data_IF_187631413835
#
_entry.id   IF_187631413835
#
_cell.length_a   1.000
_cell.length_b   1.000
_cell.length_c   1.000
_cell.angle_alpha   90.00
_cell.angle_beta   90.00
_cell.angle_gamma   90.00
#
_symmetry.space_group_name_H-M   'P 1'
#
loop_
_entity.id
_entity.type
_entity.pdbx_description
1 polymer ?
2 non-polymer ?
3 non-polymer ?
4 water ?
#
# COMPACT_ATOMS: atom_id res chain seq x y z
N UNK A 38 16.71 -5.44 -2.13
CA UNK A 38 17.19 -4.59 -3.29
C UNK A 38 17.25 -5.43 -4.57
N UNK A 39 18.46 -5.85 -4.97
CA UNK A 39 18.59 -6.86 -6.02
C UNK A 39 17.84 -8.14 -5.60
N UNK A 40 17.73 -8.36 -4.28
CA UNK A 40 16.94 -9.45 -3.70
C UNK A 40 15.45 -9.32 -3.99
N UNK A 41 14.87 -8.16 -3.68
CA UNK A 41 13.45 -7.90 -3.99
C UNK A 41 13.20 -7.74 -5.50
N UNK A 42 14.14 -7.06 -6.18
CA UNK A 42 14.02 -6.76 -7.61
C UNK A 42 13.93 -8.04 -8.44
N UNK A 43 12.94 -8.09 -9.33
CA UNK A 43 12.74 -9.27 -10.16
C UNK A 43 11.28 -9.58 -10.44
N UNK A 44 11.03 -10.81 -10.87
CA UNK A 44 9.70 -11.27 -11.26
C UNK A 44 9.18 -12.28 -10.24
N UNK A 45 7.95 -12.08 -9.79
CA UNK A 45 7.32 -12.91 -8.76
C UNK A 45 5.94 -13.35 -9.24
N UNK A 46 5.54 -14.58 -8.86
CA UNK A 46 4.18 -15.06 -9.09
C UNK A 46 3.52 -15.46 -7.77
N UNK A 47 2.21 -15.29 -7.70
CA UNK A 47 1.50 -15.75 -6.51
C UNK A 47 0.64 -16.99 -6.81
N UNK A 48 -0.03 -17.48 -5.77
CA UNK A 48 -0.78 -18.73 -5.85
C UNK A 48 -2.01 -18.63 -6.77
N UNK A 49 -2.43 -17.42 -7.13
CA UNK A 49 -3.49 -17.23 -8.13
C UNK A 49 -2.98 -17.31 -9.56
N UNK A 50 -1.67 -17.20 -9.75
CA UNK A 50 -1.11 -17.11 -11.10
C UNK A 50 -0.89 -15.68 -11.55
N UNK A 51 -1.06 -14.73 -10.61
CA UNK A 51 -0.76 -13.32 -10.89
C UNK A 51 0.74 -13.10 -10.93
N UNK A 52 1.18 -12.05 -11.64
CA UNK A 52 2.59 -11.73 -11.77
C UNK A 52 2.92 -10.29 -11.33
N UNK A 53 4.07 -10.13 -10.71
CA UNK A 53 4.49 -8.92 -10.01
C UNK A 53 5.95 -8.72 -10.49
N UNK A 54 6.20 -7.69 -11.30
CA UNK A 54 7.57 -7.32 -11.69
C UNK A 54 7.91 -6.03 -10.92
N UNK A 55 9.03 -6.04 -10.20
CA UNK A 55 9.34 -4.96 -9.28
C UNK A 55 10.81 -4.60 -9.33
N UNK A 56 11.09 -3.32 -9.11
CA UNK A 56 12.43 -2.85 -8.89
C UNK A 56 12.48 -2.17 -7.51
N UNK A 57 13.43 -2.60 -6.68
CA UNK A 57 13.58 -2.02 -5.35
C UNK A 57 14.71 -0.99 -5.41
N UNK A 58 14.36 0.29 -5.22
CA UNK A 58 15.34 1.38 -5.31
C UNK A 58 16.13 1.52 -4.02
N UNK A 59 17.32 2.09 -4.13
CA UNK A 59 18.21 2.34 -2.99
C UNK A 59 17.58 3.20 -1.88
N UNK A 60 16.64 4.06 -2.26
CA UNK A 60 15.95 4.97 -1.35
C UNK A 60 14.72 4.35 -0.64
N UNK A 61 14.47 3.06 -0.89
CA UNK A 61 13.31 2.39 -0.29
C UNK A 61 12.10 2.33 -1.21
N UNK A 62 12.27 2.77 -2.45
CA UNK A 62 11.16 2.77 -3.41
C UNK A 62 10.89 1.38 -4.00
N UNK A 63 9.61 1.03 -4.17
CA UNK A 63 9.25 -0.10 -5.02
C UNK A 63 8.45 0.44 -6.19
N UNK A 64 8.82 0.01 -7.40
CA UNK A 64 8.14 0.42 -8.63
C UNK A 64 8.00 -0.77 -9.56
N UNK A 65 6.95 -0.81 -10.34
CA UNK A 65 6.86 -1.87 -11.31
C UNK A 65 5.47 -2.05 -11.83
N UNK A 66 5.13 -3.30 -12.06
CA UNK A 66 3.97 -3.60 -12.86
C UNK A 66 3.33 -4.95 -12.40
N UNK A 67 2.01 -4.99 -12.33
CA UNK A 67 1.29 -6.13 -11.77
C UNK A 67 0.26 -6.65 -12.78
N UNK A 68 0.22 -7.96 -12.98
CA UNK A 68 -0.85 -8.59 -13.78
C UNK A 68 -1.62 -9.56 -12.90
N UNK A 69 -2.91 -9.31 -12.72
CA UNK A 69 -3.72 -10.19 -11.90
C UNK A 69 -4.38 -11.28 -12.76
N UNK A 70 -4.40 -12.50 -12.23
CA UNK A 70 -5.03 -13.63 -12.90
C UNK A 70 -6.57 -13.61 -12.71
N UNK A 71 -7.04 -12.79 -11.77
CA UNK A 71 -8.42 -12.84 -11.30
C UNK A 71 -9.00 -11.44 -11.11
N UNK A 72 -10.32 -11.32 -11.16
CA UNK A 72 -10.98 -10.04 -10.86
C UNK A 72 -11.30 -9.23 -12.10
N UNK A 73 -11.71 -8.00 -11.90
CA UNK A 73 -12.20 -7.17 -12.99
C UNK A 73 -11.05 -6.35 -13.56
N UNK A 74 -10.22 -7.02 -14.36
CA UNK A 74 -8.88 -6.51 -14.74
C UNK A 74 -8.31 -7.28 -15.92
N UNK A 75 -7.46 -6.61 -16.69
CA UNK A 75 -6.68 -7.24 -17.73
C UNK A 75 -5.45 -6.40 -18.03
N UNK A 76 -4.43 -7.05 -18.61
CA UNK A 76 -3.17 -6.39 -18.95
C UNK A 76 -2.40 -5.90 -17.68
N UNK A 77 -1.38 -5.06 -17.88
CA UNK A 77 -0.48 -4.63 -16.80
C UNK A 77 -1.02 -3.41 -16.09
N UNK A 78 -0.81 -3.35 -14.77
CA UNK A 78 -1.16 -2.17 -13.97
C UNK A 78 0.07 -1.65 -13.24
N UNK A 79 0.12 -0.34 -13.02
CA UNK A 79 1.23 0.29 -12.29
C UNK A 79 1.19 -0.09 -10.81
N UNK A 80 2.34 -0.45 -10.25
CA UNK A 80 2.43 -0.59 -8.80
C UNK A 80 3.47 0.35 -8.24
N UNK A 81 3.20 0.83 -7.03
CA UNK A 81 4.17 1.63 -6.30
C UNK A 81 4.11 1.28 -4.83
N UNK A 82 5.26 1.30 -4.17
CA UNK A 82 5.35 0.89 -2.76
C UNK A 82 6.62 1.38 -2.12
N UNK A 83 6.87 0.89 -0.91
CA UNK A 83 8.04 1.22 -0.11
C UNK A 83 8.50 -0.05 0.58
N UNK A 84 9.78 -0.13 0.87
CA UNK A 84 10.30 -1.23 1.68
C UNK A 84 11.37 -0.67 2.63
N UNK A 85 11.62 -1.43 3.68
CA UNK A 85 12.68 -1.12 4.64
C UNK A 85 14.02 -1.38 3.95
N UNK A 86 14.73 -0.29 3.60
CA UNK A 86 16.00 -0.42 2.88
C UNK A 86 17.22 -0.68 3.77
N UNK A 87 17.01 -0.75 5.09
CA UNK A 87 18.07 -1.15 6.02
C UNK A 87 17.52 -2.12 7.06
N UNK A 88 17.11 -3.33 6.63
CA UNK A 88 16.45 -4.25 7.57
C UNK A 88 17.40 -4.75 8.66
N UNK A 89 16.83 -5.43 9.65
CA UNK A 89 17.62 -6.10 10.67
C UNK A 89 18.37 -7.29 10.05
N UNK A 90 19.63 -7.46 10.42
CA UNK A 90 20.44 -8.55 9.86
C UNK A 90 20.30 -9.82 10.70
N UNK A 91 19.19 -9.91 11.43
CA UNK A 91 19.03 -10.96 12.42
C UNK A 91 18.17 -12.14 11.93
N UNK A 92 18.00 -12.31 10.62
CA UNK A 92 17.11 -13.36 10.14
C UNK A 92 15.65 -12.97 10.26
N UNK A 93 15.39 -11.67 10.45
CA UNK A 93 14.03 -11.13 10.33
C UNK A 93 13.80 -10.87 8.85
N UNK A 94 12.55 -10.94 8.44
CA UNK A 94 12.16 -10.54 7.09
C UNK A 94 12.29 -9.03 6.89
N UNK A 95 12.10 -8.60 5.64
CA UNK A 95 12.15 -7.20 5.26
C UNK A 95 10.75 -6.67 5.01
N UNK A 96 10.31 -5.74 5.85
CA UNK A 96 8.93 -5.23 5.74
C UNK A 96 8.77 -4.42 4.47
N UNK A 97 7.60 -4.56 3.85
CA UNK A 97 7.32 -3.80 2.63
C UNK A 97 5.82 -3.67 2.43
N UNK A 98 5.45 -2.84 1.48
CA UNK A 98 4.07 -2.83 1.00
C UNK A 98 3.99 -2.17 -0.35
N UNK A 99 2.93 -2.44 -1.10
CA UNK A 99 2.74 -1.73 -2.37
C UNK A 99 1.27 -1.64 -2.68
N UNK A 100 0.91 -0.70 -3.54
CA UNK A 100 -0.48 -0.60 -3.97
C UNK A 100 -0.63 -0.61 -5.48
N UNK A 101 -1.75 -1.16 -5.93
CA UNK A 101 -2.16 -1.12 -7.32
C UNK A 101 -3.57 -0.53 -7.33
N UNK A 102 -3.77 0.55 -8.11
CA UNK A 102 -5.13 0.98 -8.46
C UNK A 102 -5.49 0.30 -9.77
N UNK A 103 -6.62 -0.39 -9.77
CA UNK A 103 -7.01 -1.22 -10.90
C UNK A 103 -7.60 -0.40 -12.04
N UNK A 104 -6.83 0.58 -12.48
CA UNK A 104 -7.09 1.35 -13.68
C UNK A 104 -5.84 1.36 -14.55
N UNK A 105 -5.99 0.95 -15.80
CA UNK A 105 -4.95 1.16 -16.81
C UNK A 105 -5.60 1.68 -18.11
N UNK A 106 -4.91 1.58 -19.23
CA UNK A 106 -5.45 2.11 -20.48
C UNK A 106 -6.59 1.27 -21.04
N UNK A 107 -6.83 0.10 -20.44
CA UNK A 107 -7.81 -0.87 -20.97
C UNK A 107 -9.06 -1.05 -20.14
N UNK A 108 -8.90 -0.91 -18.82
CA UNK A 108 -9.99 -1.23 -17.90
C UNK A 108 -9.89 -0.41 -16.62
N UNK A 109 -11.05 -0.13 -16.04
CA UNK A 109 -11.09 0.52 -14.75
C UNK A 109 -12.09 -0.18 -13.86
N UNK A 110 -11.61 -0.82 -12.79
CA UNK A 110 -12.51 -1.55 -11.85
C UNK A 110 -13.00 -0.69 -10.71
N UNK A 111 -12.51 0.55 -10.64
CA UNK A 111 -12.85 1.49 -9.55
C UNK A 111 -12.53 0.85 -8.18
N UNK A 112 -11.29 0.39 -8.07
CA UNK A 112 -10.84 -0.33 -6.89
C UNK A 112 -9.32 -0.26 -6.80
N UNK A 113 -8.80 -0.64 -5.65
CA UNK A 113 -7.37 -0.61 -5.39
C UNK A 113 -7.03 -1.61 -4.31
N UNK A 114 -5.88 -2.26 -4.48
CA UNK A 114 -5.40 -3.25 -3.53
C UNK A 114 -4.10 -2.74 -2.94
N UNK A 115 -3.96 -2.93 -1.63
CA UNK A 115 -2.64 -2.74 -0.98
C UNK A 115 -2.21 -4.08 -0.38
N UNK A 116 -0.95 -4.43 -0.62
CA UNK A 116 -0.34 -5.61 -0.03
C UNK A 116 0.67 -5.18 1.01
N UNK A 117 0.57 -5.79 2.18
CA UNK A 117 1.48 -5.50 3.28
C UNK A 117 2.15 -6.81 3.68
N UNK A 118 3.48 -6.82 3.71
CA UNK A 118 4.14 -8.08 3.98
C UNK A 118 5.62 -7.99 4.28
N UNK A 119 6.28 -9.13 4.16
CA UNK A 119 7.71 -9.16 4.31
C UNK A 119 8.35 -10.05 3.26
N UNK A 120 9.50 -9.59 2.82
CA UNK A 120 10.37 -10.35 1.95
C UNK A 120 11.28 -11.23 2.80
N UNK A 121 11.33 -12.50 2.43
CA UNK A 121 12.23 -13.45 3.07
C UNK A 121 13.19 -13.97 2.01
N UNK A 122 14.47 -13.61 2.16
CA UNK A 122 15.46 -13.89 1.13
C UNK A 122 15.99 -15.31 1.13
N UNK A 123 17.08 -15.52 0.40
CA UNK A 123 17.70 -16.85 0.32
C UNK A 123 17.40 -17.55 -0.99
N UNK A 124 17.74 -18.84 -1.05
CA UNK A 124 17.62 -19.61 -2.28
C UNK A 124 16.17 -19.75 -2.76
N UNK A 125 15.25 -19.86 -1.81
CA UNK A 125 13.80 -19.96 -2.10
C UNK A 125 13.11 -18.70 -1.61
N UNK A 126 13.34 -17.59 -2.30
CA UNK A 126 12.90 -16.26 -1.82
C UNK A 126 11.38 -16.17 -1.88
N UNK A 127 10.79 -15.57 -0.85
CA UNK A 127 9.33 -15.41 -0.79
C UNK A 127 8.95 -14.00 -0.36
N UNK A 128 7.80 -13.51 -0.83
CA UNK A 128 7.17 -12.33 -0.23
C UNK A 128 5.82 -12.80 0.27
N UNK A 129 5.64 -12.73 1.59
CA UNK A 129 4.42 -13.19 2.27
C UNK A 129 3.58 -11.98 2.62
N UNK A 130 2.32 -11.96 2.17
CA UNK A 130 1.54 -10.74 2.29
C UNK A 130 0.16 -11.00 2.82
N UNK A 131 -0.40 -9.96 3.43
CA UNK A 131 -1.84 -9.83 3.59
C UNK A 131 -2.25 -8.60 2.77
N UNK A 132 -3.49 -8.60 2.27
CA UNK A 132 -3.92 -7.52 1.41
C UNK A 132 -5.32 -7.04 1.71
N UNK A 133 -5.56 -5.80 1.32
CA UNK A 133 -6.89 -5.19 1.39
C UNK A 133 -7.23 -4.66 0.02
N UNK A 134 -8.39 -5.07 -0.47
CA UNK A 134 -8.94 -4.58 -1.74
C UNK A 134 -10.17 -3.73 -1.45
N UNK A 135 -10.07 -2.43 -1.69
CA UNK A 135 -11.20 -1.52 -1.49
C UNK A 135 -11.78 -1.09 -2.82
N UNK A 136 -13.09 -1.23 -2.97
CA UNK A 136 -13.78 -0.72 -4.15
C UNK A 136 -14.45 0.61 -3.83
N UNK A 137 -14.50 1.51 -4.81
CA UNK A 137 -15.26 2.76 -4.63
C UNK A 137 -16.73 2.35 -4.50
N UNK A 138 -17.40 2.89 -3.48
CA UNK A 138 -18.81 2.60 -3.22
C UNK A 138 -19.58 3.89 -2.89
N UNK A 139 -20.90 3.81 -2.93
CA UNK A 139 -21.75 4.86 -2.38
C UNK A 139 -21.65 4.77 -0.87
N UNK A 140 -22.07 5.83 -0.18
CA UNK A 140 -22.00 5.84 1.28
C UNK A 140 -22.83 4.72 1.91
N UNK A 141 -23.99 4.44 1.32
CA UNK A 141 -24.86 3.36 1.79
C UNK A 141 -24.17 1.99 1.74
N UNK A 142 -23.26 1.82 0.78
CA UNK A 142 -22.58 0.53 0.57
C UNK A 142 -21.13 0.44 1.09
N UNK A 143 -20.67 1.48 1.77
CA UNK A 143 -19.27 1.53 2.24
C UNK A 143 -18.89 0.40 3.21
N UNK A 144 -19.86 -0.05 4.01
CA UNK A 144 -19.63 -1.18 4.93
C UNK A 144 -19.10 -2.45 4.23
N UNK A 145 -19.48 -2.66 2.96
CA UNK A 145 -19.01 -3.83 2.18
C UNK A 145 -18.00 -3.47 1.07
N UNK A 146 -17.26 -2.39 1.30
CA UNK A 146 -16.32 -1.87 0.29
C UNK A 146 -14.99 -2.63 0.23
N UNK A 147 -14.67 -3.38 1.28
CA UNK A 147 -13.30 -3.92 1.42
C UNK A 147 -13.17 -5.43 1.61
N UNK A 148 -12.42 -6.09 0.70
CA UNK A 148 -12.08 -7.50 0.84
C UNK A 148 -10.72 -7.63 1.50
N UNK A 149 -10.51 -8.72 2.23
CA UNK A 149 -9.22 -9.02 2.83
C UNK A 149 -8.77 -10.42 2.36
N UNK A 150 -7.46 -10.59 2.20
CA UNK A 150 -6.91 -11.89 1.81
C UNK A 150 -5.42 -11.98 2.09
N UNK A 151 -4.79 -13.00 1.51
CA UNK A 151 -3.37 -13.22 1.71
C UNK A 151 -2.75 -13.88 0.46
N UNK A 152 -1.65 -13.30 -0.02
CA UNK A 152 -0.95 -13.82 -1.19
C UNK A 152 0.46 -14.18 -0.81
N UNK A 153 0.92 -15.32 -1.33
CA UNK A 153 2.32 -15.70 -1.21
C UNK A 153 3.00 -15.61 -2.55
N UNK A 154 4.10 -14.86 -2.62
CA UNK A 154 4.81 -14.64 -3.87
C UNK A 154 6.12 -15.43 -3.89
N UNK A 155 6.34 -16.14 -4.99
CA UNK A 155 7.57 -16.89 -5.22
C UNK A 155 8.38 -16.20 -6.32
N UNK A 156 9.68 -16.00 -6.09
CA UNK A 156 10.53 -15.35 -7.09
C UNK A 156 10.90 -16.34 -8.19
N UNK A 157 10.89 -15.84 -9.42
CA UNK A 157 11.14 -16.62 -10.62
C UNK A 157 12.56 -16.37 -11.11
N UNK A 158 13.27 -17.45 -11.43
CA UNK A 158 14.63 -17.32 -11.98
C UNK A 158 14.59 -16.77 -13.42
N UNK B 40 -9.95 18.28 -3.73
CA UNK B 40 -9.74 16.84 -4.05
C UNK B 40 -8.86 16.14 -3.03
N UNK B 41 -8.15 15.12 -3.49
CA UNK B 41 -7.27 14.35 -2.62
C UNK B 41 -6.04 15.15 -2.24
N UNK B 42 -5.53 15.94 -3.18
CA UNK B 42 -4.31 16.70 -2.89
C UNK B 42 -4.55 17.61 -1.69
N UNK B 43 -3.66 17.54 -0.71
CA UNK B 43 -3.75 18.44 0.43
C UNK B 43 -3.17 17.83 1.67
N UNK B 44 -3.44 18.46 2.80
CA UNK B 44 -2.97 18.01 4.11
C UNK B 44 -4.13 17.44 4.93
N UNK B 45 -3.97 16.19 5.34
CA UNK B 45 -5.01 15.47 6.06
C UNK B 45 -4.54 15.06 7.43
N UNK B 46 -5.50 14.80 8.32
CA UNK B 46 -5.20 14.39 9.68
C UNK B 46 -6.14 13.29 10.07
N UNK B 47 -5.60 12.26 10.74
CA UNK B 47 -6.47 11.18 11.22
C UNK B 47 -6.85 11.34 12.70
N UNK B 48 -7.56 10.36 13.22
CA UNK B 48 -8.10 10.43 14.58
C UNK B 48 -7.00 10.32 15.64
N UNK B 49 -5.81 9.87 15.25
CA UNK B 49 -4.66 9.77 16.15
C UNK B 49 -3.87 11.07 16.25
N UNK B 50 -4.10 11.98 15.31
CA UNK B 50 -3.32 13.20 15.20
C UNK B 50 -2.17 13.11 14.22
N UNK B 51 -2.13 12.03 13.44
CA UNK B 51 -1.11 11.87 12.40
C UNK B 51 -1.40 12.83 11.23
N UNK B 52 -0.34 13.28 10.56
CA UNK B 52 -0.46 14.18 9.42
C UNK B 52 -0.11 13.45 8.13
N UNK B 53 -0.95 13.58 7.11
CA UNK B 53 -0.80 12.93 5.79
C UNK B 53 -0.83 14.07 4.74
N UNK B 54 0.32 14.35 4.14
CA UNK B 54 0.45 15.39 3.13
C UNK B 54 0.65 14.65 1.82
N UNK B 55 -0.30 14.81 0.90
CA UNK B 55 -0.31 14.02 -0.32
C UNK B 55 -0.57 14.87 -1.55
N UNK B 56 0.09 14.50 -2.66
CA UNK B 56 -0.22 15.03 -3.99
C UNK B 56 -0.79 13.92 -4.85
N UNK B 57 -1.93 14.18 -5.47
CA UNK B 57 -2.55 13.24 -6.40
C UNK B 57 -2.18 13.64 -7.84
N UNK B 58 -1.41 12.79 -8.52
CA UNK B 58 -0.96 13.10 -9.88
C UNK B 58 -2.12 12.82 -10.84
N UNK B 59 -2.07 13.39 -12.04
CA UNK B 59 -3.20 13.29 -12.99
C UNK B 59 -3.54 11.85 -13.38
N UNK B 60 -2.50 11.02 -13.48
CA UNK B 60 -2.62 9.65 -13.96
C UNK B 60 -2.75 8.57 -12.90
N UNK B 61 -2.85 8.97 -11.63
CA UNK B 61 -3.16 7.99 -10.59
C UNK B 61 -2.14 7.84 -9.49
N UNK B 62 -1.06 8.62 -9.55
CA UNK B 62 0.02 8.54 -8.54
C UNK B 62 -0.39 9.27 -7.26
N UNK B 63 0.01 8.70 -6.13
CA UNK B 63 -0.05 9.38 -4.85
C UNK B 63 1.37 9.49 -4.36
N UNK B 64 1.74 10.66 -3.90
CA UNK B 64 3.09 10.89 -3.43
C UNK B 64 3.02 11.85 -2.25
N UNK B 65 3.82 11.62 -1.22
CA UNK B 65 3.83 12.58 -0.14
C UNK B 65 4.61 12.15 1.08
N UNK B 66 4.15 12.65 2.23
CA UNK B 66 4.91 12.66 3.46
C UNK B 66 3.95 12.28 4.58
N UNK B 67 4.38 11.44 5.51
CA UNK B 67 3.51 11.05 6.63
C UNK B 67 4.21 11.34 7.95
N UNK B 68 3.47 11.89 8.92
CA UNK B 68 3.98 12.07 10.29
C UNK B 68 3.03 11.38 11.27
N UNK B 69 3.52 10.39 12.01
CA UNK B 69 2.64 9.62 12.93
C UNK B 69 2.66 10.11 14.37
N UNK B 70 1.47 10.13 14.97
CA UNK B 70 1.30 10.58 16.37
C UNK B 70 1.61 9.44 17.35
N UNK B 71 1.65 8.21 16.84
CA UNK B 71 1.88 7.03 17.65
C UNK B 71 2.87 6.05 17.02
N UNK B 72 3.48 5.21 17.86
CA UNK B 72 4.39 4.17 17.40
C UNK B 72 5.84 4.57 17.44
N UNK B 73 6.70 3.66 16.98
CA UNK B 73 8.14 3.78 17.06
C UNK B 73 8.62 4.59 15.86
N UNK B 74 8.47 5.91 15.97
CA UNK B 74 8.61 6.78 14.82
C UNK B 74 8.66 8.24 15.24
N UNK B 75 9.35 9.03 14.43
CA UNK B 75 9.45 10.48 14.62
C UNK B 75 9.72 11.20 13.30
N UNK B 76 9.20 12.41 13.19
CA UNK B 76 9.35 13.24 11.99
C UNK B 76 8.63 12.62 10.77
N UNK B 77 9.10 13.03 9.59
CA UNK B 77 8.49 12.72 8.30
C UNK B 77 8.95 11.37 7.76
N UNK B 78 8.04 10.69 7.07
CA UNK B 78 8.34 9.47 6.33
C UNK B 78 7.81 9.63 4.92
N UNK B 79 8.51 9.02 3.96
CA UNK B 79 8.09 9.03 2.55
C UNK B 79 6.90 8.10 2.39
N UNK B 80 5.89 8.54 1.63
CA UNK B 80 4.82 7.63 1.20
C UNK B 80 4.62 7.66 -0.30
N UNK B 81 4.21 6.51 -0.85
CA UNK B 81 3.76 6.44 -2.23
C UNK B 81 2.55 5.54 -2.33
N UNK B 82 1.68 5.85 -3.27
CA UNK B 82 0.55 5.02 -3.51
C UNK B 82 -0.08 5.26 -4.86
N UNK B 83 -1.31 4.79 -5.00
CA UNK B 83 -2.09 4.96 -6.23
C UNK B 83 -3.55 5.25 -5.89
N UNK B 84 -4.25 5.88 -6.83
CA UNK B 84 -5.68 6.11 -6.68
C UNK B 84 -6.38 6.01 -8.04
N UNK B 85 -7.69 5.80 -8.01
CA UNK B 85 -8.51 5.75 -9.21
C UNK B 85 -8.65 7.18 -9.77
N UNK B 86 -7.95 7.44 -10.88
CA UNK B 86 -7.93 8.79 -11.47
C UNK B 86 -9.11 9.06 -12.42
N UNK B 87 -10.03 8.11 -12.53
CA UNK B 87 -11.34 8.35 -13.18
C UNK B 87 -12.46 7.63 -12.43
N UNK B 88 -12.84 8.13 -11.23
CA UNK B 88 -13.86 7.37 -10.49
C UNK B 88 -15.22 7.35 -11.21
N UNK B 89 -16.11 6.47 -10.80
CA UNK B 89 -17.44 6.37 -11.40
C UNK B 89 -18.25 7.64 -11.12
N UNK B 90 -19.19 7.95 -12.00
CA UNK B 90 -19.96 9.19 -11.91
C UNK B 90 -21.34 8.98 -11.25
N UNK B 91 -21.43 8.03 -10.33
CA UNK B 91 -22.70 7.67 -9.69
C UNK B 91 -22.74 8.03 -8.20
N UNK B 92 -21.76 8.84 -7.76
CA UNK B 92 -21.68 9.24 -6.35
C UNK B 92 -20.79 8.34 -5.50
N UNK B 93 -20.16 7.33 -6.13
CA UNK B 93 -19.22 6.45 -5.43
C UNK B 93 -17.91 7.18 -5.06
N UNK B 94 -17.30 6.74 -3.95
CA UNK B 94 -16.00 7.20 -3.51
C UNK B 94 -14.88 6.79 -4.45
N UNK B 95 -13.71 7.37 -4.23
CA UNK B 95 -12.56 7.14 -5.06
C UNK B 95 -11.60 6.20 -4.36
N UNK B 96 -11.44 4.99 -4.90
CA UNK B 96 -10.53 3.99 -4.34
C UNK B 96 -9.08 4.46 -4.38
N UNK B 97 -8.32 4.11 -3.33
CA UNK B 97 -6.94 4.51 -3.24
C UNK B 97 -6.22 3.67 -2.20
N UNK B 98 -4.89 3.76 -2.21
CA UNK B 98 -4.07 3.06 -1.24
C UNK B 98 -2.69 3.71 -1.19
N UNK B 99 -2.01 3.62 -0.06
CA UNK B 99 -0.61 4.02 -0.02
C UNK B 99 0.19 3.27 1.03
N UNK B 100 1.51 3.38 0.92
CA UNK B 100 2.43 2.69 1.82
C UNK B 100 3.41 3.68 2.44
N UNK B 101 3.75 3.43 3.71
CA UNK B 101 4.89 4.03 4.38
C UNK B 101 5.73 2.90 4.94
N UNK B 102 7.03 2.90 4.61
CA UNK B 102 8.01 2.11 5.32
C UNK B 102 8.59 3.01 6.40
N UNK B 103 8.59 2.52 7.63
CA UNK B 103 8.84 3.36 8.81
C UNK B 103 10.34 3.48 9.07
N UNK B 104 11.04 3.94 8.05
CA UNK B 104 12.46 4.25 8.15
C UNK B 104 12.69 5.65 7.57
N UNK B 105 13.40 6.47 8.32
CA UNK B 105 13.84 7.79 7.84
C UNK B 105 15.24 8.06 8.43
N UNK B 106 15.71 9.32 8.40
CA UNK B 106 17.02 9.60 9.00
C UNK B 106 17.13 9.50 10.53
N UNK B 107 15.99 9.42 11.22
CA UNK B 107 15.99 9.40 12.70
C UNK B 107 15.81 8.02 13.33
N UNK B 108 14.95 7.20 12.71
CA UNK B 108 14.53 5.92 13.27
C UNK B 108 14.26 4.91 12.16
N UNK B 109 14.33 3.64 12.52
CA UNK B 109 13.92 2.54 11.65
C UNK B 109 13.21 1.50 12.52
N UNK B 110 11.91 1.37 12.31
CA UNK B 110 11.07 0.50 13.12
C UNK B 110 11.01 -0.89 12.49
N UNK B 111 11.61 -1.03 11.31
CA UNK B 111 11.61 -2.32 10.59
C UNK B 111 10.19 -2.82 10.33
N UNK B 112 9.37 -1.93 9.78
CA UNK B 112 7.94 -2.20 9.60
C UNK B 112 7.43 -1.30 8.49
N UNK B 113 6.27 -1.65 7.95
CA UNK B 113 5.63 -0.87 6.92
C UNK B 113 4.12 -0.94 7.09
N UNK B 114 3.44 0.15 6.79
CA UNK B 114 1.97 0.18 6.83
C UNK B 114 1.42 0.45 5.44
N UNK B 115 0.37 -0.29 5.05
CA UNK B 115 -0.43 0.03 3.89
C UNK B 115 -1.83 0.43 4.32
N UNK B 116 -2.32 1.55 3.78
CA UNK B 116 -3.70 1.97 3.97
C UNK B 116 -4.48 1.77 2.67
N UNK B 117 -5.68 1.21 2.79
CA UNK B 117 -6.55 0.94 1.65
C UNK B 117 -7.88 1.59 1.96
N UNK B 118 -8.41 2.33 1.01
CA UNK B 118 -9.61 3.06 1.30
C UNK B 118 -10.21 3.76 0.11
N UNK B 119 -11.09 4.70 0.45
CA UNK B 119 -11.70 5.54 -0.54
C UNK B 119 -11.83 6.99 -0.11
N UNK B 120 -11.59 7.88 -1.05
CA UNK B 120 -11.84 9.30 -0.84
C UNK B 120 -13.31 9.63 -1.12
N UNK B 121 -13.93 10.36 -0.19
CA UNK B 121 -15.31 10.79 -0.33
C UNK B 121 -15.30 12.31 -0.33
N UNK B 122 -15.65 12.91 -1.46
CA UNK B 122 -15.58 14.36 -1.60
C UNK B 122 -16.77 15.06 -0.99
N UNK B 123 -16.91 16.35 -1.24
CA UNK B 123 -18.07 17.10 -0.78
C UNK B 123 -17.65 18.12 0.25
N UNK B 124 -18.63 18.69 0.96
CA UNK B 124 -18.39 19.76 1.92
C UNK B 124 -17.33 19.43 2.96
N UNK B 125 -17.44 18.25 3.56
CA UNK B 125 -16.44 17.78 4.54
C UNK B 125 -15.81 16.47 4.06
N UNK B 126 -14.81 16.64 3.19
CA UNK B 126 -14.13 15.54 2.52
C UNK B 126 -13.51 14.60 3.54
N UNK B 127 -13.46 13.32 3.19
CA UNK B 127 -12.95 12.29 4.07
C UNK B 127 -12.14 11.32 3.26
N UNK B 128 -11.10 10.77 3.89
CA UNK B 128 -10.49 9.54 3.40
C UNK B 128 -10.69 8.46 4.48
N UNK B 129 -11.51 7.47 4.15
CA UNK B 129 -11.79 6.39 5.10
C UNK B 129 -10.97 5.17 4.72
N UNK B 130 -10.15 4.70 5.65
CA UNK B 130 -9.20 3.63 5.34
C UNK B 130 -9.28 2.50 6.37
N UNK B 131 -8.81 1.33 5.92
CA UNK B 131 -8.41 0.29 6.82
C UNK B 131 -6.95 0.07 6.49
N UNK B 132 -6.15 -0.33 7.46
CA UNK B 132 -4.72 -0.49 7.23
C UNK B 132 -4.15 -1.80 7.77
N UNK B 133 -2.99 -2.16 7.23
CA UNK B 133 -2.23 -3.31 7.67
C UNK B 133 -0.82 -2.84 8.02
N UNK B 134 -0.36 -3.15 9.22
CA UNK B 134 1.03 -2.80 9.57
C UNK B 134 1.77 -4.11 9.73
N UNK B 135 2.73 -4.40 8.85
CA UNK B 135 3.58 -5.61 9.00
C UNK B 135 4.95 -5.23 9.53
N UNK B 136 5.37 -5.91 10.60
CA UNK B 136 6.75 -5.78 11.09
C UNK B 136 7.62 -6.90 10.52
N UNK B 137 8.89 -6.62 10.25
CA UNK B 137 9.85 -7.69 9.92
C UNK B 137 10.02 -8.61 11.12
N UNK B 138 9.82 -9.91 10.91
CA UNK B 138 9.94 -10.91 11.97
C UNK B 138 10.70 -12.13 11.46
N UNK B 139 11.07 -13.02 12.37
CA UNK B 139 11.54 -14.32 11.94
C UNK B 139 10.36 -15.10 11.32
N UNK B 140 10.67 -16.14 10.56
CA UNK B 140 9.60 -16.95 9.96
C UNK B 140 8.67 -17.55 11.04
N UNK B 141 9.25 -18.00 12.14
CA UNK B 141 8.49 -18.56 13.27
C UNK B 141 7.57 -17.54 13.93
N UNK B 142 7.92 -16.25 13.88
CA UNK B 142 7.07 -15.24 14.50
C UNK B 142 6.12 -14.57 13.51
N UNK B 143 6.05 -15.09 12.29
CA UNK B 143 5.27 -14.45 11.23
C UNK B 143 3.75 -14.42 11.57
N UNK B 144 3.28 -15.39 12.35
CA UNK B 144 1.86 -15.45 12.72
C UNK B 144 1.36 -14.16 13.40
N UNK B 145 2.25 -13.49 14.14
CA UNK B 145 1.90 -12.27 14.88
C UNK B 145 2.59 -11.03 14.29
N UNK B 146 2.87 -11.05 12.99
CA UNK B 146 3.63 -9.94 12.38
C UNK B 146 2.79 -8.77 11.89
N UNK B 147 1.47 -8.94 11.80
CA UNK B 147 0.63 -7.96 11.08
C UNK B 147 -0.53 -7.47 11.93
N UNK B 148 -0.55 -6.16 12.17
CA UNK B 148 -1.63 -5.50 12.88
C UNK B 148 -2.63 -4.99 11.83
N UNK B 149 -3.90 -4.89 12.21
CA UNK B 149 -4.91 -4.34 11.34
C UNK B 149 -5.66 -3.26 12.11
N UNK B 150 -6.02 -2.20 11.41
CA UNK B 150 -6.75 -1.11 12.03
C UNK B 150 -7.50 -0.30 11.01
N UNK B 151 -8.00 0.84 11.46
CA UNK B 151 -8.73 1.74 10.57
C UNK B 151 -8.48 3.18 10.97
N UNK B 152 -8.31 4.02 9.96
CA UNK B 152 -8.01 5.44 10.15
C UNK B 152 -8.96 6.25 9.30
N UNK B 153 -9.57 7.27 9.91
CA UNK B 153 -10.35 8.25 9.16
C UNK B 153 -9.62 9.57 9.12
N UNK B 154 -9.44 10.10 7.91
CA UNK B 154 -8.70 11.35 7.69
C UNK B 154 -9.65 12.47 7.29
N UNK B 155 -9.41 13.66 7.83
CA UNK B 155 -10.14 14.85 7.43
C UNK B 155 -9.10 15.93 7.20
N UNK B 156 -9.51 17.01 6.55
CA UNK B 156 -8.60 18.16 6.37
C UNK B 156 -8.54 19.12 7.56
N UNK B 157 -9.25 18.80 8.67
CA UNK B 157 -9.28 19.65 9.88
C UNK B 157 -8.07 19.40 10.79
N UNK B 158 -7.28 20.44 11.02
CA UNK B 158 -6.15 20.38 11.94
C UNK B 158 -6.63 20.14 13.39
N UNK B 159 -5.95 19.24 14.13
CA UNK B 159 -6.27 18.94 15.54
C UNK B 159 -6.33 20.18 16.42
X LIG C 1 -4.26 -10.87 -6.78
X LIG C 1 -3.21 -11.35 -7.43
X LIG C 1 -5.20 -10.20 -7.40
X LIG C 1 -6.36 -10.08 -6.53
X LIG C 1 -5.73 -10.35 -5.16
X LIG C 1 -4.48 -11.00 -5.54
X LIG C 1 -5.44 -9.11 -4.31
X LIG C 1 -6.92 -8.66 -6.75
X LIG C 1 -7.58 -8.51 -8.13
X LIG C 1 -8.56 -7.35 -8.15
X LIG C 1 -8.86 -6.88 -9.58
X LIG C 1 -9.79 -5.66 -9.62
X LIG C 1 -11.16 -5.92 -9.02
X LIG C 1 -11.74 -6.99 -9.30
X LIG C 1 -11.62 -5.07 -8.24
X LIG D 1 -12.94 -13.82 -10.88
X LIG D 1 -13.00 -14.70 -9.70
X LIG D 1 -13.84 -14.35 -11.87
X LIG D 1 -13.37 -12.46 -10.54
X LIG D 1 -11.58 -13.82 -11.42
X LIG E 1 -14.08 -8.32 -7.50
X LIG E 1 -15.16 -9.21 -7.09
X LIG E 1 -13.81 -7.39 -6.41
X LIG E 1 -12.89 -9.12 -7.77
X LIG E 1 -14.45 -7.60 -8.72
X LIG F 1 -1.19 6.01 12.05
X LIG F 1 -1.48 7.28 11.77
X LIG F 1 -0.02 5.60 12.52
X LIG F 1 -0.11 4.21 12.95
X LIG F 1 -1.44 3.77 12.31
X LIG F 1 -2.01 5.04 11.89
X LIG F 1 -1.32 2.87 11.07
X LIG F 1 1.13 3.49 12.42
X LIG F 1 2.39 3.87 13.23
X LIG F 1 3.47 2.82 13.03
X LIG F 1 4.85 3.30 13.48
X LIG F 1 5.91 2.24 13.22
X LIG F 1 5.92 1.10 14.23
X LIG F 1 6.17 -0.05 13.84
X LIG F 1 5.72 1.35 15.45
X LIG G 1 3.42 5.98 21.63
X LIG G 1 3.41 7.36 21.16
X LIG G 1 4.59 5.73 22.45
X LIG G 1 2.21 5.75 22.42
X LIG G 1 3.44 5.06 20.50
X LIG H 1 1.03 11.02 -12.51
X LIG H 1 0.59 12.02 -13.50
X LIG H 1 1.87 11.70 -11.52
X LIG H 1 -0.13 10.41 -11.87
X LIG H 1 1.81 9.97 -13.18
X LIG I 1 -0.68 8.68 26.40
X LIG I 1 0.18 9.81 26.76
X LIG I 1 -1.29 8.07 27.59
X LIG I 1 -1.73 9.15 25.50
X LIG I 1 0.12 7.65 25.73
X LIG J 1 4.08 -1.81 16.84
X LIG J 1 4.50 -2.52 15.64
X LIG J 1 5.03 -0.75 17.16
X LIG J 1 2.78 -1.20 16.62
X LIG J 1 4.00 -2.76 17.94
#
# INVERSE_FOLDING_TARGET
MRKIVVAAIAVSLTTVSITASASADPSKDSKAQVSAAEAGITGTWYNQLGSTFIVTAGADGALTGTYVTARGNAESRYVLTGRYDSAPATDGSGTALGWTVAWKNNYRNAHSATTWSGQYVGGAEARINTQWLLTSGTTEANAWKSTLVGHDTFTKVKPSAASIDAAKKAGVNNGNPLDAVQQ
MRKIVVAAIAVSLTTVSITASASADPSKDSKAQVSAAEAGITGTWYNQLGSTFIVTAGADGALTGTYVTARGNAESRYVLTGRYDSAPATDGSGTALGWTVAWKNNYRNAHSATTWSGQYVGGAEARINTQWLLTSGTTEANAWKSTLVGHDTFTKVKPSAASIDAAKKAGVNNGNPLDAVQQ
DTB CN O N2 CR CS N1 CT CE CD CG CB CA C OI1 OI2
SO4 S O1 O2 O3 O4
SO4 S O1 O2 O3 O4
DTB CN O N2 CR CS N1 CT CE CD CG CB CA C OI1 OI2
SO4 S O1 O2 O3 O4
SO4 S O1 O2 O3 O4
SO4 S O1 O2 O3 O4
SO4 S O1 O2 O3 O4
#
